data_IF_460634556133
#
_entry.id   IF_460634556133
#
_cell.length_a   1.000
_cell.length_b   1.000
_cell.length_c   1.000
_cell.angle_alpha   90.00
_cell.angle_beta   90.00
_cell.angle_gamma   90.00
#
_symmetry.space_group_name_H-M   'P 1'
#
loop_
_entity.id
_entity.type
_entity.pdbx_description
1 polymer ?
#
# COMPACT_ATOMS: atom_id res chain seq x y z
N UNK A 1 13.89 -11.52 -11.08
CA UNK A 1 12.70 -11.86 -11.96
C UNK A 1 12.14 -10.62 -12.45
N UNK A 2 12.27 -10.01 -13.69
CA UNK A 2 11.61 -8.92 -13.95
C UNK A 2 9.85 -9.20 -15.29
N UNK A 3 9.05 -9.18 -14.96
CA UNK A 3 8.03 -9.08 -15.86
C UNK A 3 7.43 -7.82 -16.21
N UNK A 4 6.72 -7.84 -17.54
CA UNK A 4 5.88 -6.54 -18.65
C UNK A 4 4.68 -6.75 -17.55
N UNK A 5 3.91 -5.91 -17.28
CA UNK A 5 2.63 -5.60 -17.53
C UNK A 5 1.35 -5.45 -18.95
N UNK A 6 0.76 -6.76 -18.84
CA UNK A 6 -0.34 -6.61 -20.44
C UNK A 6 -1.43 -5.90 -19.99
N UNK A 7 -1.76 -5.95 -19.12
CA UNK A 7 -2.95 -5.10 -18.92
C UNK A 7 -2.85 -4.05 -17.32
N UNK A 8 -3.35 -2.83 -17.24
CA UNK A 8 -3.66 -2.27 -16.36
C UNK A 8 -5.41 -1.95 -16.45
N UNK A 9 -5.52 -1.82 -15.22
CA UNK A 9 -7.17 -1.94 -15.03
C UNK A 9 -7.64 -0.86 -13.09
N UNK A 10 -7.65 0.17 -14.02
CA UNK A 10 -7.73 1.01 -12.96
C UNK A 10 -9.02 1.40 -12.05
N UNK A 11 -9.58 1.24 -10.74
CA UNK A 11 -11.02 1.66 -10.27
C UNK A 11 -11.79 2.36 -10.68
N UNK A 12 -12.83 2.10 -11.29
CA UNK A 12 -13.83 2.99 -12.40
C UNK A 12 -14.21 4.53 -11.75
N UNK A 13 -14.11 4.66 -10.44
CA UNK A 13 -14.18 5.90 -9.28
C UNK A 13 -12.62 6.69 -9.44
N UNK A 14 -11.66 6.44 -9.80
CA UNK A 14 -10.53 6.82 -9.59
C UNK A 14 -10.81 8.29 -11.00
N UNK A 15 -10.55 9.34 -10.37
CA UNK A 15 -10.84 10.57 -10.80
C UNK A 15 -9.54 11.48 -10.79
N UNK A 16 -8.31 11.31 -9.86
CA UNK A 16 -7.27 12.02 -9.98
C UNK A 16 -7.03 11.73 -7.91
N UNK A 17 -5.80 13.00 -8.27
CA UNK A 17 -5.46 13.05 -6.89
C UNK A 17 -6.55 13.54 -5.72
N UNK A 18 -6.56 12.73 -4.42
CA UNK A 18 -7.71 12.65 -3.29
C UNK A 18 -8.62 12.69 -3.68
N UNK A 19 -9.42 11.39 -4.89
CA UNK A 19 -10.70 10.56 -5.21
C UNK A 19 -10.55 9.28 -4.50
N UNK A 20 -11.52 8.68 -4.58
CA UNK A 20 -11.92 7.65 -3.62
C UNK A 20 -11.77 6.19 -4.88
N UNK A 21 -11.01 5.49 -4.89
CA UNK A 21 -10.78 3.89 -5.41
C UNK A 21 -8.85 4.53 -5.76
N UNK A 22 -8.43 4.97 -4.85
CA UNK A 22 -7.36 5.25 -5.39
C UNK A 22 -6.55 3.49 -5.18
N UNK A 23 -7.15 2.51 -6.41
CA UNK A 23 -6.25 1.20 -6.18
C UNK A 23 -6.48 0.71 -7.74
N UNK A 24 -5.32 -0.45 -8.18
CA UNK A 24 -5.60 -0.67 -9.81
C UNK A 24 -5.60 -2.35 -9.77
N UNK A 25 -5.64 -3.12 -10.76
CA UNK A 25 -5.43 -4.61 -10.69
C UNK A 25 -4.30 -4.43 -11.81
N UNK A 26 -2.41 -4.67 -11.93
CA UNK A 26 -2.41 -5.33 -13.02
C UNK A 26 -1.93 -6.87 -13.45
N UNK A 27 -2.32 -6.74 -14.41
CA UNK A 27 -1.96 -8.07 -15.41
C UNK A 27 -0.79 -8.24 -15.74
N UNK A 28 -0.11 -9.20 -15.46
CA UNK A 28 1.30 -9.80 -16.15
C UNK A 28 1.15 -10.30 -17.13
N UNK A 29 1.97 -9.82 -18.18
CA UNK A 29 2.23 -10.50 -19.16
C UNK A 29 2.65 -12.06 -19.38
N UNK A 30 2.89 -12.70 -18.52
CA UNK A 30 2.68 -13.96 -18.35
C UNK A 30 2.82 -14.44 -17.17
N UNK A 31 2.27 -15.89 -16.54
CA UNK A 31 2.32 -16.16 -15.05
C UNK A 31 3.51 -16.51 -14.52
N UNK A 32 4.00 -15.92 -13.07
CA UNK A 32 4.75 -16.48 -12.53
C UNK A 32 5.23 -17.48 -11.15
N UNK A 33 5.92 -17.98 -11.52
CA UNK A 33 5.86 -19.17 -10.65
C UNK A 33 6.21 -18.38 -9.40
N UNK A 34 5.90 -19.44 -8.34
CA UNK A 34 5.98 -19.15 -6.80
C UNK A 34 7.31 -19.53 -6.37
N UNK A 35 8.13 -19.61 -5.81
CA UNK A 35 9.16 -19.47 -4.99
C UNK A 35 9.39 -18.77 -3.27
N UNK A 36 10.80 -18.90 -3.01
CA UNK A 36 11.10 -18.99 -1.49
C UNK A 36 11.09 -17.23 -1.85
N UNK A 37 10.88 -16.18 -2.77
CA UNK A 37 10.66 -14.82 -2.68
C UNK A 37 9.79 -14.49 -3.94
N UNK A 38 9.01 -15.06 -3.57
CA UNK A 38 7.90 -14.26 -4.37
C UNK A 38 6.28 -15.56 -4.09
N UNK A 39 5.76 -14.95 -3.57
CA UNK A 39 4.62 -15.34 -2.98
C UNK A 39 3.40 -14.06 -3.39
N UNK A 40 2.06 -14.35 -2.68
CA UNK A 40 0.53 -13.71 -2.98
C UNK A 40 0.82 -13.22 -1.76
N UNK A 41 -0.43 -12.05 -1.26
CA UNK A 41 -0.87 -11.79 -0.11
C UNK A 41 -2.35 -12.37 -0.33
N UNK A 42 -2.62 -12.64 0.95
CA UNK A 42 -3.95 -12.90 1.16
C UNK A 42 -4.66 -11.23 0.98
N UNK A 43 -6.33 -11.11 0.78
CA UNK A 43 -7.18 -10.45 0.85
C UNK A 43 -7.83 -10.48 2.05
N UNK A 44 -8.23 -9.15 2.39
CA UNK A 44 -9.36 -9.49 3.70
C UNK A 44 -10.11 -9.35 3.54
N UNK A 45 -11.17 -10.13 3.95
CA UNK A 45 -12.71 -10.20 4.06
C UNK A 45 -13.32 -8.78 3.86
N UNK A 46 -14.43 -8.48 2.59
CA UNK A 46 -15.14 -7.46 2.64
C UNK A 46 -15.90 -7.10 3.91
N UNK A 47 -16.06 -7.87 4.96
CA UNK A 47 -16.66 -7.21 6.52
C UNK A 47 -15.67 -7.29 7.19
N UNK A 48 -13.95 -7.39 7.05
CA UNK A 48 -12.75 -7.04 8.04
C UNK A 48 -13.25 -5.75 8.49
N UNK A 49 -13.01 -5.00 9.95
CA UNK A 49 -12.87 -3.78 10.31
C UNK A 49 -11.65 -4.22 11.57
N UNK A 50 -10.88 -3.07 11.01
CA UNK A 50 -9.29 -3.02 11.55
C UNK A 50 -9.56 -1.81 13.18
N UNK A 51 -9.56 -2.68 14.25
CA UNK A 51 -9.52 -1.20 15.66
C UNK A 51 -8.36 -0.77 15.69
N UNK A 52 -9.02 0.72 16.30
CA UNK A 52 -7.57 1.41 16.52
C UNK A 52 -6.46 0.76 17.37
N UNK A 53 -5.32 0.97 17.28
CA UNK A 53 -4.07 0.34 17.69
C UNK A 53 -4.04 -0.82 17.80
N UNK A 54 -4.34 -1.17 16.33
CA UNK A 54 -3.86 -2.75 15.33
C UNK A 54 -2.82 -2.73 14.82
N UNK A 55 -1.51 -3.20 15.26
CA UNK A 55 -0.43 -3.02 14.68
C UNK A 55 -0.28 -3.79 13.00
N UNK A 56 -0.01 -2.74 12.25
CA UNK A 56 0.37 -3.00 11.22
C UNK A 56 1.44 -3.20 10.49
N UNK A 57 2.05 -3.53 9.32
CA UNK A 57 3.50 -3.70 8.84
C UNK A 57 3.32 -3.04 7.28
N UNK A 58 3.89 -2.15 7.01
CA UNK A 58 4.21 -1.64 5.66
C UNK A 58 5.65 -1.72 5.55
N UNK A 59 5.66 -2.42 4.11
CA UNK A 59 7.33 -2.42 3.50
C UNK A 59 6.99 -1.63 2.01
N UNK A 60 8.45 -1.46 2.14
CA UNK A 60 8.83 -0.91 0.33
C UNK A 60 10.73 -0.17 0.40
N UNK A 61 10.16 0.73 -0.77
CA UNK A 61 12.00 1.32 -1.40
C UNK A 61 11.98 3.11 -1.38
N UNK A 62 10.36 3.42 -0.57
CA UNK A 62 10.07 5.00 -0.02
C UNK A 62 11.27 5.45 0.54
N UNK A 63 11.46 6.59 0.19
CA UNK A 63 11.87 7.38 1.13
C UNK A 63 12.25 7.56 2.85
N UNK A 64 12.94 7.43 3.49
CA UNK A 64 12.77 7.02 4.94
C UNK A 64 13.56 8.17 5.79
N UNK A 65 13.51 9.64 5.03
CA UNK A 65 13.54 10.56 5.89
C UNK A 65 15.04 10.77 6.28
N UNK A 66 15.92 9.39 5.87
CA UNK A 66 17.65 9.87 6.86
C UNK A 66 17.80 10.37 5.81
N UNK A 67 18.87 11.06 5.19
CA UNK A 67 19.16 11.78 4.35
C UNK A 67 20.44 10.91 3.97
N UNK A 68 20.63 9.97 2.84
CA UNK A 68 21.14 9.22 2.02
C UNK A 68 21.77 7.61 2.68
N UNK A 69 20.92 6.94 2.29
CA UNK A 69 21.33 5.58 1.78
C UNK A 69 20.11 4.57 0.79
N UNK A 70 20.99 4.77 -0.38
CA UNK A 70 19.85 3.64 -1.31
C UNK A 70 19.59 2.47 -0.63
N UNK A 71 19.39 1.82 0.56
CA UNK A 71 19.50 0.85 0.92
C UNK A 71 17.84 0.15 0.32
N UNK A 72 18.14 -0.99 0.60
CA UNK A 72 16.87 -2.48 0.09
C UNK A 72 15.77 -2.32 0.77
N UNK A 73 14.91 -3.37 0.66
CA UNK A 73 13.16 -3.28 1.11
C UNK A 73 13.58 -2.80 2.88
N UNK A 74 13.17 -2.49 3.54
CA UNK A 74 13.07 -1.72 4.64
C UNK A 74 11.50 -2.55 4.99
N UNK A 75 10.98 -2.96 6.45
CA UNK A 75 9.90 -3.17 6.77
C UNK A 75 9.59 -2.09 8.17
N UNK A 76 9.13 -1.62 8.20
CA UNK A 76 8.29 -0.60 9.19
C UNK A 76 7.00 -0.94 9.95
N UNK A 77 7.03 -1.34 11.29
CA UNK A 77 5.89 -1.40 11.73
C UNK A 77 5.08 0.04 12.13
N UNK A 78 3.92 -0.05 11.87
CA UNK A 78 3.35 1.41 11.94
C UNK A 78 1.70 0.71 13.22
N UNK A 79 1.79 1.41 13.97
CA UNK A 79 0.36 1.33 14.46
C UNK A 79 -1.09 2.43 13.81
N UNK A 80 -1.96 1.84 13.78
CA UNK A 80 -2.92 2.83 13.20
C UNK A 80 -3.74 3.46 14.42
N UNK A 81 -2.96 4.69 14.18
CA UNK A 81 -3.40 5.77 15.49
C UNK A 81 -4.38 6.34 15.49
N UNK A 82 -5.30 6.41 16.28
CA UNK A 82 -6.82 7.11 16.20
C UNK A 82 -6.29 8.65 16.44
N UNK A 83 -7.10 9.85 15.34
CA UNK A 83 -6.83 11.20 15.94
C UNK A 83 -6.07 11.91 14.33
N UNK A 84 -6.84 12.49 13.25
CA UNK A 84 -6.55 13.16 12.34
C UNK A 84 -5.05 14.21 12.59
N UNK A 85 -4.28 14.25 13.05
CA UNK A 85 -3.28 15.32 13.06
C UNK A 85 -1.84 14.17 13.00
N UNK A 86 -1.71 13.43 12.68
CA UNK A 86 -0.43 12.32 12.79
C UNK A 86 0.37 12.48 11.31
N UNK A 87 -0.40 12.57 10.35
CA UNK A 87 -0.27 12.20 8.86
C UNK A 87 0.63 13.52 8.30
N UNK A 88 0.92 14.77 8.73
CA UNK A 88 1.72 16.26 8.19
C UNK A 88 3.01 16.16 8.25
N UNK A 89 3.59 14.93 8.83
CA UNK A 89 5.23 15.35 8.91
C UNK A 89 5.64 13.83 8.04
N UNK A 90 4.99 12.95 7.62
CA UNK A 90 5.70 11.36 6.99
C UNK A 90 6.11 11.83 5.22
N UNK A 91 7.10 12.45 4.68
CA UNK A 91 6.93 11.86 2.99
C UNK A 91 7.07 10.74 3.06
N UNK A 92 5.76 10.71 1.93
CA UNK A 92 5.40 9.63 1.38
C UNK A 92 5.38 8.44 1.96
N UNK A 93 4.08 7.91 2.37
CA UNK A 93 3.57 6.98 2.94
C UNK A 93 2.26 6.95 2.49
N UNK A 94 1.19 6.86 1.40
CA UNK A 94 0.09 6.55 1.67
C UNK A 94 -0.78 4.92 1.86
N UNK A 95 -0.54 4.62 2.81
CA UNK A 95 -2.09 3.14 3.12
C UNK A 95 -3.36 4.55 3.35
N UNK A 96 -4.18 4.81 2.17
CA UNK A 96 -5.67 5.44 2.82
C UNK A 96 -6.74 3.89 2.97
N UNK A 97 -7.07 3.48 3.87
CA UNK A 97 -8.75 3.52 4.19
C UNK A 97 -9.17 4.58 5.17
N UNK A 98 -9.46 5.93 4.77
CA UNK A 98 -9.99 6.80 5.44
C UNK A 98 -11.40 7.11 4.51
N UNK A 99 -12.27 6.75 5.67
CA UNK A 99 -13.57 7.15 5.26
C UNK A 99 -13.72 8.16 6.42
N UNK A 100 -14.18 9.55 5.94
CA UNK A 100 -14.77 10.35 6.25
C UNK A 100 -16.19 10.77 6.19
N UNK A 101 -17.00 9.41 7.30
CA UNK A 101 -18.37 10.42 8.03
C UNK A 101 -18.60 11.51 8.76
N UNK A 102 -19.68 12.45 8.33
CA UNK A 102 -19.52 13.55 9.10
C UNK A 102 -19.69 13.15 10.63
#
# INVERSE_FOLDING_TARGET
VAVGVAQLLPHPRYAGEATSGDIALARLARSVPFGPGIGPVCLPSARLRFSPGTACVSTGWGDTGSGGERGGPRGVKMGLGGTGRDWEGLGGVKMGLGGTGR
#
